data_IF_765602718435
#
_entry.id   IF_765602718435
#
_cell.length_a   1.000
_cell.length_b   1.000
_cell.length_c   1.000
_cell.angle_alpha   90.00
_cell.angle_beta   90.00
_cell.angle_gamma   90.00
#
_symmetry.space_group_name_H-M   'P 1'
#
loop_
_entity.id
_entity.type
_entity.pdbx_description
1 polymer ?
#
# COMPACT_ATOMS: atom_id res chain seq x y z
N UNK A 1 13.99 1.42 -8.06
CA UNK A 1 12.53 0.54 -7.52
C UNK A 1 13.27 -0.81 -6.92
N UNK A 2 12.99 -0.81 -5.56
CA UNK A 2 13.04 -2.47 -4.90
C UNK A 2 12.41 -3.22 -5.74
N UNK A 3 12.86 -4.57 -5.60
CA UNK A 3 11.85 -4.99 -6.54
C UNK A 3 10.76 -5.82 -5.81
N UNK A 4 9.49 -6.10 -5.80
CA UNK A 4 7.77 -5.82 -5.33
C UNK A 4 8.28 -7.68 -4.85
N UNK A 5 8.27 -7.87 -3.49
CA UNK A 5 7.76 -9.25 -3.13
C UNK A 5 6.13 -9.40 -2.54
N UNK A 6 5.48 -10.07 -3.87
CA UNK A 6 4.50 -10.69 -3.22
C UNK A 6 4.31 -11.31 -2.03
N UNK A 7 5.30 -12.11 -1.82
CA UNK A 7 5.34 -12.76 -0.43
C UNK A 7 5.22 -12.23 0.68
N UNK A 8 5.45 -11.19 0.39
CA UNK A 8 5.59 -9.98 2.22
C UNK A 8 4.43 -9.91 2.34
N UNK A 9 3.90 -9.75 3.80
CA UNK A 9 2.91 -9.41 4.53
C UNK A 9 2.37 -8.33 4.20
N UNK A 10 3.01 -7.12 3.82
CA UNK A 10 2.98 -5.72 3.52
C UNK A 10 2.64 -5.33 2.54
N UNK A 11 1.50 -4.60 1.97
CA UNK A 11 1.90 -3.94 0.44
C UNK A 11 1.12 -2.29 0.68
N UNK A 12 2.07 -1.96 0.02
CA UNK A 12 1.78 -1.02 -0.29
C UNK A 12 1.28 0.25 -2.03
N UNK A 13 -0.03 0.78 -1.61
CA UNK A 13 -0.13 1.04 -3.03
C UNK A 13 -0.41 2.81 -3.06
N UNK A 14 0.03 3.13 -4.59
CA UNK A 14 -0.08 4.34 -4.48
C UNK A 14 -0.72 4.72 -5.87
N UNK A 15 -1.64 5.38 -6.29
CA UNK A 15 -2.94 5.77 -7.26
C UNK A 15 -3.17 7.25 -7.38
N UNK A 16 -2.30 7.94 -8.40
CA UNK A 16 -2.25 8.91 -8.84
C UNK A 16 -3.73 9.80 -9.51
N UNK A 17 -4.61 8.58 -9.90
CA UNK A 17 -6.16 8.63 -10.06
C UNK A 17 -6.85 7.24 -9.89
N UNK A 18 -8.00 7.69 -9.79
CA UNK A 18 -8.86 6.28 -9.26
C UNK A 18 -9.09 6.02 -10.38
N UNK A 19 -9.15 4.69 -10.32
CA UNK A 19 -9.88 4.01 -12.10
C UNK A 19 -10.26 2.26 -11.17
N UNK A 20 -10.96 1.83 -11.90
CA UNK A 20 -11.63 0.76 -11.20
C UNK A 20 -11.04 -0.88 -11.14
N UNK A 21 -9.79 -0.45 -11.76
CA UNK A 21 -8.99 -2.31 -12.00
C UNK A 21 -8.03 -1.46 -11.00
N UNK A 22 -7.54 -0.90 -10.11
CA UNK A 22 -6.16 -1.29 -9.25
C UNK A 22 -5.57 -2.88 -9.16
N UNK A 23 -4.18 -2.70 -9.80
CA UNK A 23 -4.27 -3.95 -9.90
C UNK A 23 -2.58 -4.58 -9.06
N UNK A 24 -1.89 -5.49 -8.77
CA UNK A 24 -0.36 -5.67 -8.28
C UNK A 24 -0.05 -4.59 -8.93
N UNK A 25 0.73 -4.01 -10.23
CA UNK A 25 1.00 -3.01 -10.84
C UNK A 25 1.17 -1.48 -10.40
N UNK A 26 -0.45 -1.56 -9.37
CA UNK A 26 -0.05 -0.44 -8.12
C UNK A 26 0.79 -0.68 -6.98
N UNK A 27 1.56 -1.34 -6.50
CA UNK A 27 2.33 -2.22 -5.74
C UNK A 27 3.06 -1.36 -5.80
N UNK A 28 3.97 0.09 -5.12
CA UNK A 28 4.87 0.74 -4.94
C UNK A 28 5.86 0.18 -4.12
N UNK A 29 5.49 -0.88 -2.83
CA UNK A 29 6.54 -1.25 -1.81
C UNK A 29 5.39 -2.36 -1.51
N UNK A 30 6.24 -3.12 -0.74
CA UNK A 30 6.13 -4.32 -0.25
C UNK A 30 7.07 -4.37 0.82
N UNK A 31 6.87 -4.92 2.36
CA UNK A 31 7.45 -5.27 2.99
C UNK A 31 6.82 -6.42 4.34
N UNK A 32 7.45 -6.90 4.70
CA UNK A 32 7.09 -8.06 6.35
C UNK A 32 6.89 -6.70 7.50
N UNK A 33 7.45 -5.78 7.40
CA UNK A 33 7.19 -4.64 8.82
C UNK A 33 6.00 -3.76 8.50
N UNK A 34 5.27 -3.92 9.62
CA UNK A 34 3.82 -2.55 9.52
C UNK A 34 4.60 -1.27 9.26
N UNK A 35 5.74 -1.23 10.66
CA UNK A 35 5.97 0.00 10.97
C UNK A 35 6.71 0.80 9.51
N UNK A 36 7.28 -0.58 8.43
CA UNK A 36 7.89 0.50 7.12
C UNK A 36 6.61 0.83 6.42
N UNK A 37 5.61 0.29 6.07
CA UNK A 37 4.61 0.20 5.57
C UNK A 37 3.94 1.56 6.05
N UNK A 38 3.37 1.73 7.18
CA UNK A 38 3.08 2.89 7.71
C UNK A 38 4.12 3.90 7.27
N UNK A 39 5.20 4.15 7.70
CA UNK A 39 5.79 5.05 7.18
C UNK A 39 6.22 5.46 5.85
N UNK A 40 5.70 4.20 5.27
CA UNK A 40 6.02 4.70 3.49
C UNK A 40 4.59 5.45 3.61
N UNK A 41 3.39 4.98 3.78
CA UNK A 41 2.16 5.61 3.56
C UNK A 41 2.24 7.06 4.02
N UNK A 42 2.97 7.40 5.65
CA UNK A 42 2.78 8.81 6.05
C UNK A 42 3.74 9.87 4.73
N UNK A 43 4.44 9.34 4.11
CA UNK A 43 5.24 9.81 3.55
C UNK A 43 5.19 9.95 2.22
N UNK A 44 4.37 9.43 1.27
CA UNK A 44 3.29 9.23 -0.38
C UNK A 44 2.59 9.33 0.11
N UNK A 45 1.53 9.81 1.24
CA UNK A 45 0.13 10.20 0.90
C UNK A 45 -0.86 11.42 0.88
N UNK A 46 0.56 12.46 0.36
CA UNK A 46 0.64 13.50 -0.01
C UNK A 46 1.25 13.82 -1.09
N UNK A 47 1.74 12.74 -1.89
CA UNK A 47 2.13 12.86 -3.46
C UNK A 47 0.62 12.17 -4.50
N UNK A 48 0.31 11.13 -3.63
CA UNK A 48 -0.71 10.12 -4.39
C UNK A 48 -2.41 10.80 -4.04
N UNK A 49 -3.11 10.73 -4.97
CA UNK A 49 -4.31 10.78 -4.91
C UNK A 49 -5.35 9.74 -4.06
N UNK A 50 -4.59 8.90 -4.34
CA UNK A 50 -4.89 7.11 -2.97
C UNK A 50 -4.13 6.79 -2.82
N UNK A 51 -3.82 6.67 -1.32
CA UNK A 51 -2.94 6.15 -0.69
C UNK A 51 -3.06 4.88 0.29
N UNK A 52 -3.05 3.74 -0.10
CA UNK A 52 -3.25 2.52 0.80
C UNK A 52 -2.34 1.31 1.06
N UNK A 53 -2.85 0.78 2.58
CA UNK A 53 -1.86 -0.27 2.72
C UNK A 53 -2.76 -1.39 3.07
N UNK A 54 -2.06 -2.67 2.54
CA UNK A 54 -2.91 -4.02 2.78
C UNK A 54 -1.86 -4.98 3.39
N UNK A 55 -2.56 -5.31 4.64
CA UNK A 55 -2.30 -6.22 5.18
C UNK A 55 -2.67 -7.83 4.74
N UNK A 56 -1.78 -8.60 3.78
CA UNK A 56 -2.25 -9.59 3.38
C UNK A 56 -2.77 -11.02 3.75
N UNK A 57 -2.42 -11.03 5.23
CA UNK A 57 -2.41 -12.03 5.99
C UNK A 57 -3.40 -11.89 6.95
N UNK A 58 -4.15 -10.20 7.28
CA UNK A 58 -5.27 -10.14 7.98
C UNK A 58 -6.15 -9.98 6.86
N UNK A 59 -5.79 -9.80 5.51
CA UNK A 59 -6.71 -9.46 4.71
C UNK A 59 -7.52 -7.82 4.54
N UNK A 60 -7.09 -7.06 5.46
CA UNK A 60 -7.44 -5.95 5.53
C UNK A 60 -6.81 -4.95 4.98
N UNK A 61 -7.03 -3.62 4.96
CA UNK A 61 -6.19 -2.52 4.87
C UNK A 61 -6.30 -1.59 6.08
N UNK A 62 -4.89 -1.68 6.24
CA UNK A 62 -4.65 -0.83 7.84
C UNK A 62 -4.76 0.93 8.10
N UNK A 63 -5.35 1.16 7.04
CA UNK A 63 -5.92 2.55 7.05
C UNK A 63 -7.39 2.55 7.01
N UNK A 64 -8.21 1.26 7.35
CA UNK A 64 -10.11 1.23 6.71
C UNK A 64 -10.87 2.26 7.62
N UNK A 65 -10.15 3.13 8.56
CA UNK A 65 -11.05 3.97 9.16
C UNK A 65 -11.33 5.04 8.55
N UNK A 66 -12.37 4.64 7.21
CA UNK A 66 -12.85 5.32 6.49
C UNK A 66 -14.85 5.06 7.23
N UNK A 67 -14.61 6.17 7.66
CA UNK A 67 -16.17 6.10 8.42
C UNK A 67 -17.18 6.19 7.99
#
# INVERSE_FOLDING_TARGET
>A
MDEIDLNHRYWCFGFDQYYPNGGFADILKSTDSKQEAIKWYEEEKERFDYCEVWDSEAREYVDSDKE
#
